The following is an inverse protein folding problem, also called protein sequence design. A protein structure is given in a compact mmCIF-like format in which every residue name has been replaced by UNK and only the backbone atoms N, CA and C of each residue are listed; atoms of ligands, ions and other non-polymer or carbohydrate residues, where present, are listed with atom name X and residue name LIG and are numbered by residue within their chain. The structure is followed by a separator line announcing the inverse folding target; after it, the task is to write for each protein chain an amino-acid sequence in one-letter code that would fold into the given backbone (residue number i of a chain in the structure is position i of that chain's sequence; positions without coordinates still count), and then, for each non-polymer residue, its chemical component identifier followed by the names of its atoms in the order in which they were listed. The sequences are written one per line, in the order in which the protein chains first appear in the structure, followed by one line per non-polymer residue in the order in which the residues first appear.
data_IF_753342332142
#
_entry.id   IF_753342332142
#
_cell.length_a   1.000
_cell.length_b   1.000
_cell.length_c   1.000
_cell.angle_alpha   90.00
_cell.angle_beta   90.00
_cell.angle_gamma   90.00
#
_symmetry.space_group_name_H-M   'P 1'
#
loop_
_entity.id
_entity.type
_entity.pdbx_description
1 polymer ?
#
# COMPACT_ATOMS: atom_id res chain seq x y z
N UNK A 1 6.02 0.82 40.31
CA UNK A 1 7.00 0.61 39.04
C UNK A 1 7.28 1.73 38.10
N UNK A 2 8.03 2.42 38.20
CA UNK A 2 8.50 3.58 37.58
C UNK A 2 9.30 2.94 36.41
N UNK A 3 8.19 3.06 35.07
CA UNK A 3 9.02 2.81 33.88
C UNK A 3 9.95 3.83 33.38
N UNK A 4 11.33 3.50 33.19
CA UNK A 4 12.57 4.41 32.68
C UNK A 4 12.11 4.42 31.28
N UNK A 5 12.03 5.75 30.51
CA UNK A 5 11.70 5.69 28.89
C UNK A 5 13.74 6.03 28.91
N UNK A 6 14.45 5.23 27.82
CA UNK A 6 15.63 5.36 27.78
C UNK A 6 15.41 5.91 26.41
N UNK A 7 15.52 7.28 26.07
CA UNK A 7 15.70 7.97 25.02
C UNK A 7 17.15 7.87 24.56
N UNK A 8 17.38 6.98 23.73
CA UNK A 8 18.96 6.76 23.08
C UNK A 8 18.97 7.92 22.23
N UNK A 9 19.82 8.93 22.44
CA UNK A 9 20.60 9.98 21.67
C UNK A 9 21.29 9.30 20.92
N UNK A 10 21.34 8.93 19.95
CA UNK A 10 22.23 8.59 19.10
C UNK A 10 23.03 10.31 18.33
N UNK A 11 24.05 9.95 18.46
CA UNK A 11 25.37 10.77 18.08
C UNK A 11 25.27 11.18 16.54
N UNK A 12 24.78 11.93 15.93
CA UNK A 12 24.75 11.61 14.24
C UNK A 12 26.15 12.50 13.82
N UNK A 13 26.99 11.54 13.53
CA UNK A 13 28.18 12.37 12.72
C UNK A 13 27.81 13.17 11.59
N UNK A 14 28.12 14.38 11.44
CA UNK A 14 27.68 15.10 10.42
C UNK A 14 28.39 14.75 8.92
N UNK A 15 27.50 13.58 8.33
CA UNK A 15 26.85 13.70 6.67
C UNK A 15 26.19 14.75 6.84
N UNK A 16 25.98 14.92 5.87
CA UNK A 16 24.65 16.12 4.91
C UNK A 16 23.49 15.27 4.68
N UNK A 17 23.22 14.60 5.46
CA UNK A 17 21.50 13.68 5.56
C UNK A 17 20.46 14.88 5.19
N UNK A 18 20.33 15.09 3.64
CA UNK A 18 19.12 15.80 3.05
C UNK A 18 17.66 15.08 3.31
N UNK A 19 17.18 15.81 3.96
CA UNK A 19 15.49 15.58 4.66
C UNK A 19 14.88 15.73 2.94
N UNK A 20 13.71 14.83 2.83
CA UNK A 20 12.96 15.54 1.43
C UNK A 20 11.66 15.24 2.48
N UNK A 21 10.78 16.50 2.08
CA UNK A 21 9.08 16.28 1.81
C UNK A 21 8.96 16.01 0.81
N UNK A 22 7.63 15.26 0.77
CA UNK A 22 6.68 15.16 -0.35
C UNK A 22 5.72 14.69 -0.14
N UNK A 23 4.98 15.27 -0.78
CA UNK A 23 3.37 15.51 -0.70
C UNK A 23 2.39 15.18 -2.28
N UNK A 24 1.44 14.61 -2.33
CA UNK A 24 0.73 15.08 -3.83
C UNK A 24 -0.82 13.87 -3.69
N UNK A 25 -1.73 13.81 -4.62
CA UNK A 25 -2.62 12.99 -4.43
C UNK A 25 -3.23 12.70 -5.49
N UNK A 26 -3.58 10.94 -5.71
CA UNK A 26 -3.90 10.46 -6.64
C UNK A 26 -5.27 10.58 -6.69
N UNK A 27 -5.96 10.71 -7.86
CA UNK A 27 -7.60 10.91 -8.35
C UNK A 27 -7.77 9.58 -9.13
N UNK A 28 -8.72 8.72 -8.84
CA UNK A 28 -8.67 7.25 -9.48
C UNK A 28 -10.54 6.72 -9.59
N UNK A 29 -10.68 6.82 -10.70
CA UNK A 29 -12.03 6.28 -10.91
C UNK A 29 -12.48 5.06 -9.87
N UNK A 30 -11.71 4.25 -9.67
CA UNK A 30 -12.03 3.34 -8.33
C UNK A 30 -11.10 2.77 -7.63
N UNK A 31 -10.96 2.27 -6.29
CA UNK A 31 -10.42 1.99 -5.57
C UNK A 31 -9.91 -0.01 -5.65
N UNK A 32 -9.16 -0.33 -5.84
CA UNK A 32 -8.90 -1.56 -5.97
C UNK A 32 -7.25 -1.86 -5.62
N UNK A 33 -7.53 -2.71 -4.44
CA UNK A 33 -6.38 -2.96 -3.84
C UNK A 33 -5.85 -4.60 -3.58
N UNK A 34 -4.76 -4.75 -4.46
CA UNK A 34 -4.39 -5.99 -4.39
C UNK A 34 -5.82 -6.97 -5.07
N UNK A 35 -6.29 -6.65 -6.55
CA UNK A 35 -7.31 -7.40 -7.33
C UNK A 35 -8.57 -7.04 -6.18
N UNK A 36 -8.90 -6.41 -4.66
CA UNK A 36 -9.90 -6.21 -3.97
C UNK A 36 -10.67 -5.23 -3.78
N UNK A 37 -11.63 -4.67 -4.43
CA UNK A 37 -12.37 -3.64 -4.53
C UNK A 37 -12.77 -3.21 -3.09
N UNK A 38 -12.08 -1.89 -2.44
CA UNK A 38 -12.44 -0.66 -1.15
C UNK A 38 -14.03 -0.67 -1.11
N UNK A 39 -14.79 -0.29 -2.83
CA UNK A 39 -15.54 0.39 -2.18
C UNK A 39 -16.95 -0.28 -2.27
N UNK A 40 -17.77 -0.29 -1.63
CA UNK A 40 -18.91 -1.37 -1.52
C UNK A 40 -20.25 -0.53 -2.95
N UNK A 41 -19.90 0.13 -3.78
CA UNK A 41 -20.33 0.23 -5.09
C UNK A 41 -19.05 0.74 -6.06
N UNK A 42 -18.77 -0.51 -6.63
CA UNK A 42 -17.76 -0.60 -8.08
C UNK A 42 -17.40 0.13 -8.88
N UNK A 43 -16.63 0.93 -9.19
CA UNK A 43 -16.49 2.64 -10.05
C UNK A 43 -16.97 3.68 -9.39
N UNK A 44 -16.62 3.53 -8.00
CA UNK A 44 -16.81 4.86 -7.42
C UNK A 44 -15.51 5.53 -7.12
N UNK A 45 -15.47 6.82 -8.14
CA UNK A 45 -13.89 7.38 -8.18
C UNK A 45 -13.47 7.94 -6.32
N UNK A 46 -11.93 8.08 -6.06
CA UNK A 46 -11.59 8.42 -5.08
C UNK A 46 -10.48 8.93 -5.52
N UNK A 47 -10.49 9.99 -4.18
CA UNK A 47 -9.15 10.70 -4.14
C UNK A 47 -8.31 10.40 -2.67
N UNK A 48 -7.11 10.39 -3.10
CA UNK A 48 -5.78 9.50 -2.02
C UNK A 48 -4.57 10.05 -1.80
N UNK A 49 -4.75 11.08 -1.10
CA UNK A 49 -3.54 11.84 -0.72
C UNK A 49 -2.70 11.04 0.12
N UNK A 50 -1.63 11.91 0.08
CA UNK A 50 -0.08 11.78 0.39
C UNK A 50 0.50 12.45 0.91
N UNK A 51 1.28 12.26 2.53
CA UNK A 51 2.21 12.69 2.64
C UNK A 51 3.50 11.86 3.22
N UNK A 52 5.17 12.15 3.26
CA UNK A 52 5.91 11.69 3.21
C UNK A 52 6.92 12.57 4.37
N UNK A 53 7.93 11.93 4.76
CA UNK A 53 9.45 12.47 5.00
C UNK A 53 10.18 11.86 5.07
N UNK A 54 11.57 12.08 4.00
CA UNK A 54 12.63 10.92 4.04
C UNK A 54 13.94 11.47 4.71
N UNK A 55 14.59 10.96 5.60
CA UNK A 55 16.02 10.87 6.15
C UNK A 55 16.89 9.55 6.10
N UNK A 56 17.87 10.16 5.20
CA UNK A 56 18.98 9.05 5.02
C UNK A 56 18.05 7.65 4.26
N UNK A 57 18.11 6.66 4.71
CA UNK A 57 17.55 5.37 4.48
C UNK A 57 15.63 5.06 4.92
N UNK A 58 15.29 6.08 5.92
CA UNK A 58 14.16 6.23 6.32
C UNK A 58 13.11 6.63 5.78
N UNK A 59 12.18 6.63 5.76
CA UNK A 59 10.92 7.20 5.10
C UNK A 59 10.07 6.79 6.28
N UNK A 60 8.88 8.24 6.50
CA UNK A 60 7.71 7.91 7.58
C UNK A 60 6.77 8.68 6.93
N UNK A 61 5.71 8.45 6.53
CA UNK A 61 4.37 9.19 5.96
C UNK A 61 3.36 8.41 6.30
N UNK A 62 1.84 9.42 5.83
CA UNK A 62 0.57 9.17 5.79
C UNK A 62 0.19 8.68 4.74
N UNK A 63 -0.54 8.00 4.49
CA UNK A 63 -1.53 7.82 2.86
C UNK A 63 -3.22 7.61 3.52
N UNK A 64 -4.11 8.22 2.50
CA UNK A 64 -5.09 7.81 2.62
C UNK A 64 -6.32 7.93 1.56
N UNK A 65 -7.35 7.38 2.14
CA UNK A 65 -8.41 7.47 0.79
C UNK A 65 -9.93 7.84 1.08
N UNK A 66 -10.44 8.82 0.14
CA UNK A 66 -11.59 9.46 0.11
C UNK A 66 -12.68 8.68 -0.88
N UNK A 67 -13.49 8.07 -1.06
CA UNK A 67 -14.97 7.91 -2.50
C UNK A 67 -15.38 9.31 -2.07
N UNK A 68 -15.68 10.14 -3.08
CA UNK A 68 -16.55 10.70 -3.87
C UNK A 68 -18.11 11.00 -2.70
N UNK A 69 -17.97 9.76 -2.82
CA UNK A 69 -19.78 9.25 -2.19
C UNK A 69 -19.69 9.01 -0.96
N UNK A 70 -18.47 8.91 0.16
CA UNK A 70 -18.12 8.84 1.48
C UNK A 70 -17.93 7.76 1.90
N UNK A 71 -18.47 6.98 1.46
CA UNK A 71 -18.80 5.44 1.41
C UNK A 71 -17.15 4.50 1.59
N UNK A 72 -16.27 5.39 1.23
CA UNK A 72 -14.50 4.71 1.49
C UNK A 72 -13.84 5.86 2.54
N UNK A 73 -13.60 5.42 3.64
CA UNK A 73 -13.01 6.32 4.62
C UNK A 73 -11.65 5.29 4.93
N UNK A 74 -10.36 5.88 4.56
CA UNK A 74 -8.97 5.14 5.17
C UNK A 74 -7.95 6.03 5.05
N UNK A 75 -7.36 5.96 6.59
CA UNK A 75 -6.37 6.49 6.88
C UNK A 75 -4.81 5.54 7.32
N UNK A 76 -4.00 5.21 6.51
CA UNK A 76 -2.80 4.61 7.05
C UNK A 76 -1.43 5.32 7.20
N UNK A 77 -0.97 5.01 8.19
CA UNK A 77 0.54 5.99 9.05
C UNK A 77 1.48 4.73 8.26
N UNK A 78 3.00 5.09 7.71
CA UNK A 78 3.80 4.30 7.29
C UNK A 78 5.27 4.25 8.26
N UNK A 79 5.92 3.64 8.12
CA UNK A 79 7.18 3.72 8.01
C UNK A 79 8.07 2.80 7.70
N UNK A 80 9.24 2.61 6.26
CA UNK A 80 9.74 2.31 5.41
C UNK A 80 11.43 2.18 5.54
N UNK A 81 11.79 1.60 6.42
CA UNK A 81 13.54 1.69 6.08
C UNK A 81 13.96 0.71 5.20
N UNK A 82 14.35 1.96 3.45
CA UNK A 82 15.46 1.22 3.14
C UNK A 82 16.78 0.81 3.12
N UNK A 83 17.22 -0.63 3.61
CA UNK A 83 18.27 -1.32 4.19
C UNK A 83 19.48 -1.28 2.88
N UNK A 84 19.14 -1.35 1.80
CA UNK A 84 19.97 -1.36 0.61
C UNK A 84 19.07 -0.51 -0.91
N UNK A 85 20.12 -0.57 -1.77
CA UNK A 85 18.96 -0.09 -2.97
C UNK A 85 18.23 -1.11 -3.42
N UNK A 86 18.31 -2.49 -3.12
CA UNK A 86 17.15 -3.49 -3.84
C UNK A 86 16.15 -4.10 -2.80
N UNK A 87 16.48 -3.65 -1.53
CA UNK A 87 15.50 -3.95 0.08
C UNK A 87 14.61 -2.93 0.78
N UNK A 88 13.64 -2.74 0.89
CA UNK A 88 13.22 -2.54 2.35
C UNK A 88 11.86 -3.04 2.55
N UNK A 89 11.91 -2.86 4.25
CA UNK A 89 10.74 -3.31 4.82
C UNK A 89 9.97 -1.94 5.31
N UNK A 90 9.21 -2.11 5.21
CA UNK A 90 7.76 -1.46 5.62
C UNK A 90 7.28 -2.04 6.72
N UNK A 91 6.58 -1.03 7.69
CA UNK A 91 5.42 -1.18 8.34
C UNK A 91 4.49 -0.31 7.90
N UNK A 92 3.10 -0.73 8.34
CA UNK A 92 1.60 0.45 7.92
C UNK A 92 0.73 -0.44 9.14
N UNK A 93 0.11 0.85 9.65
CA UNK A 93 -0.83 0.94 10.37
C UNK A 93 -1.82 0.97 9.35
N UNK A 94 -2.56 0.36 8.94
CA UNK A 94 -3.88 0.10 8.36
C UNK A 94 -5.50 0.88 9.09
N UNK A 95 -6.10 1.69 8.42
CA UNK A 95 -7.23 2.07 9.81
C UNK A 95 -8.38 2.83 8.17
N UNK A 96 -9.59 1.27 8.06
CA UNK A 96 -10.25 1.23 7.14
C UNK A 96 -11.53 1.99 7.34
N UNK A 97 -11.59 2.45 8.74
CA UNK A 97 -13.26 1.80 9.45
C UNK A 97 -13.95 3.09 9.99
N UNK A 98 -13.32 4.03 10.20
CA UNK A 98 -14.06 5.51 11.28
C UNK A 98 -15.59 5.15 11.61
N UNK A 99 -15.74 3.64 12.16
CA UNK A 99 -16.86 3.19 12.64
C UNK A 99 -16.46 3.07 14.08
N UNK A 100 -15.00 2.96 14.55
CA UNK A 100 -14.74 3.52 15.77
C UNK A 100 -13.70 4.75 15.97
N UNK A 101 -13.65 5.85 16.90
CA UNK A 101 -12.76 6.60 16.64
C UNK A 101 -11.51 6.21 16.35
N UNK A 102 -10.26 6.68 15.84
CA UNK A 102 -9.43 6.18 14.89
C UNK A 102 -8.28 6.41 15.83
N UNK A 103 -8.20 7.35 16.73
CA UNK A 103 -7.46 6.84 18.45
C UNK A 103 -7.75 5.50 18.89
N UNK A 104 -8.52 4.77 18.78
CA UNK A 104 -8.91 3.41 19.46
C UNK A 104 -8.14 2.43 18.85
N UNK A 105 -6.42 2.62 19.68
CA UNK A 105 -6.05 1.24 19.32
C UNK A 105 -5.76 0.13 20.68
N UNK A 106 -7.25 0.16 20.97
CA UNK A 106 -7.24 -1.28 21.52
C UNK A 106 -8.04 -2.38 21.08
N UNK A 107 -8.30 -3.67 21.63
CA UNK A 107 -9.05 -4.38 21.17
C UNK A 107 -10.11 -4.19 20.57
N UNK A 108 -10.56 -4.22 19.41
CA UNK A 108 -12.24 -3.58 19.06
C UNK A 108 -11.93 -2.92 18.55
N UNK A 109 -10.80 -1.89 17.96
CA UNK A 109 -10.30 -0.73 17.05
C UNK A 109 -10.47 -1.70 15.86
N UNK A 110 -10.19 -0.49 14.69
CA UNK A 110 -10.53 -0.57 13.20
C UNK A 110 -8.85 -0.88 12.63
N UNK A 111 -7.93 -0.86 13.25
CA UNK A 111 -6.53 -0.76 12.91
C UNK A 111 -5.72 -2.62 12.58
N UNK A 112 -5.02 -2.29 11.48
CA UNK A 112 -4.44 -3.97 11.04
C UNK A 112 -2.88 -3.30 10.58
N UNK A 113 -2.20 -4.07 11.10
CA UNK A 113 -0.71 -3.43 11.15
C UNK A 113 0.08 -5.12 10.11
N UNK A 114 0.50 -4.70 8.88
CA UNK A 114 1.03 -5.03 8.21
C UNK A 114 2.63 -5.10 8.29
N UNK A 115 3.64 -5.87 8.23
CA UNK A 115 4.77 -5.82 7.81
C UNK A 115 4.92 -6.29 5.90
N UNK A 116 5.73 -5.59 5.75
CA UNK A 116 6.15 -5.72 3.94
C UNK A 116 7.71 -5.95 3.90
N UNK A 117 8.45 -7.01 3.38
CA UNK A 117 9.47 -7.01 2.72
C UNK A 117 9.27 -6.56 1.18
N UNK A 118 9.89 -5.63 0.75
CA UNK A 118 10.17 -5.32 -0.54
C UNK A 118 11.60 -5.65 -1.33
N UNK A 119 11.65 -6.11 -2.30
CA UNK A 119 12.79 -6.37 -3.37
C UNK A 119 12.52 -5.77 -4.71
N UNK A 120 13.41 -4.61 -4.98
CA UNK A 120 13.68 -3.92 -6.75
C UNK A 120 14.42 -4.78 -7.34
N UNK A 121 13.96 -4.81 -8.33
CA UNK A 121 14.88 -5.97 -9.24
C UNK A 121 15.90 -4.54 -9.99
N UNK A 122 16.94 -5.80 -10.12
CA UNK A 122 18.32 -5.15 -10.60
C UNK A 122 17.81 -5.03 -11.97
N UNK A 123 19.23 -3.96 -12.17
CA UNK A 123 18.91 -3.10 -13.97
C UNK A 123 19.26 -4.17 -15.30
N UNK A 124 19.92 -5.38 -14.91
CA UNK A 124 20.04 -6.73 -15.53
C UNK A 124 18.81 -7.34 -15.48
N UNK A 125 17.90 -7.55 -14.48
CA UNK A 125 16.66 -8.30 -14.41
C UNK A 125 16.01 -7.60 -13.17
N UNK A 126 15.30 -6.74 -14.06
CA UNK A 126 13.94 -5.43 -13.16
C UNK A 126 12.85 -6.50 -13.15
N UNK A 127 12.73 -7.89 -11.98
CA UNK A 127 11.71 -8.19 -11.41
C UNK A 127 11.58 -7.59 -10.06
N UNK A 128 10.42 -7.32 -9.30
CA UNK A 128 10.64 -6.89 -8.31
C UNK A 128 9.65 -7.59 -7.87
N UNK A 129 9.69 -7.97 -6.16
CA UNK A 129 8.70 -8.95 -5.79
C UNK A 129 7.98 -7.89 -3.94
N UNK A 130 7.43 -8.35 -3.67
CA UNK A 130 6.79 -8.47 -2.66
C UNK A 130 6.39 -9.01 -1.84
N UNK A 131 6.40 -9.28 -0.30
CA UNK A 131 5.87 -10.30 0.87
C UNK A 131 5.34 -9.39 1.72
N UNK A 132 3.75 -9.44 2.15
CA UNK A 132 3.10 -8.88 2.82
C UNK A 132 2.20 -9.37 3.79
N UNK A 133 2.56 -9.10 5.14
CA UNK A 133 1.38 -10.48 6.41
C UNK A 133 1.14 -8.86 7.47
N UNK A 134 -0.09 -9.40 7.77
CA UNK A 134 -0.34 -8.53 9.02
C UNK A 134 -0.40 -9.61 9.88
N UNK A 135 0.23 -8.96 10.91
CA UNK A 135 1.01 -9.24 11.67
C UNK A 135 0.18 -9.04 13.64
N UNK A 136 -0.56 -8.12 13.27
CA UNK A 136 -1.52 -7.70 14.22
C UNK A 136 -2.78 -6.56 13.74
N UNK A 137 -3.80 -6.71 14.67
CA UNK A 137 -4.77 -6.15 14.59
C UNK A 137 -6.09 -6.29 14.34
N UNK A 138 -6.64 -5.87 13.66
CA UNK A 138 -8.32 -6.49 12.72
C UNK A 138 -7.81 -8.03 12.62
N UNK A 139 -7.06 -7.83 11.83
CA UNK A 139 -6.74 -9.09 10.93
C UNK A 139 -6.78 -11.00 11.79
N UNK A 140 -8.49 -11.10 11.59
CA UNK A 140 -9.15 -12.70 11.77
C UNK A 140 -9.17 -13.98 11.72
N UNK A 141 -9.62 -14.80 12.40
CA UNK A 141 -10.03 -15.51 11.73
C UNK A 141 -11.94 -15.98 12.40
N UNK A 142 -12.48 -16.48 11.93
CA UNK A 142 -13.39 -17.05 12.14
C UNK A 142 -13.59 -17.06 14.13
N UNK A 143 -12.12 -18.09 14.52
CA UNK A 143 -12.38 -18.27 15.77
C UNK A 143 -11.23 -16.87 16.70
N UNK A 144 -11.07 -16.28 16.22
CA UNK A 144 -10.96 -15.04 16.87
C UNK A 144 -9.10 -14.57 16.95
N UNK A 145 -8.89 -15.63 16.39
CA UNK A 145 -7.41 -15.57 16.32
C UNK A 145 -6.64 -14.99 15.39
N UNK A 146 -5.47 -14.39 15.18
CA UNK A 146 -4.97 -13.77 14.36
C UNK A 146 -4.53 -14.67 12.82
N UNK A 147 -5.18 -13.99 11.61
CA UNK A 147 -5.21 -14.48 10.23
C UNK A 147 -3.70 -15.02 9.67
N UNK A 148 -2.85 -13.97 10.38
CA UNK A 148 -1.90 -13.86 9.64
C UNK A 148 -2.08 -13.60 8.21
N UNK A 149 -2.79 -13.11 7.82
CA UNK A 149 -3.18 -12.46 6.14
C UNK A 149 -1.72 -12.36 5.18
N UNK A 150 -1.41 -13.10 4.31
CA UNK A 150 -0.07 -12.81 3.67
C UNK A 150 -0.51 -12.50 2.34
N UNK A 151 0.18 -12.22 1.67
CA UNK A 151 0.29 -11.88 0.49
C UNK A 151 1.13 -11.57 -0.22
N UNK A 152 1.50 -12.41 -1.73
CA UNK A 152 2.98 -12.13 -2.34
C UNK A 152 2.92 -11.10 -3.15
N UNK A 153 3.79 -10.37 -4.20
CA UNK A 153 3.34 -10.26 -5.77
C UNK A 153 4.59 -10.15 -6.45
N UNK A 154 4.74 -10.54 -7.67
CA UNK A 154 6.14 -10.28 -8.97
C UNK A 154 5.02 -9.20 -9.49
N UNK A 155 6.08 -8.22 -9.85
CA UNK A 155 5.95 -7.61 -10.85
C UNK A 155 7.27 -7.10 -11.84
N UNK A 156 7.15 -6.63 -13.09
CA UNK A 156 8.10 -6.83 -14.30
C UNK A 156 7.57 -6.12 -15.26
N UNK A 157 8.72 -4.85 -15.54
CA UNK A 157 8.66 -3.96 -16.70
C UNK A 157 8.76 -4.43 -17.86
N UNK A 158 7.74 -4.46 -18.61
CA UNK A 158 7.56 -5.07 -19.96
C UNK A 158 7.97 -3.85 -21.06
N UNK A 159 8.00 -2.81 -20.54
CA UNK A 159 8.37 -1.28 -21.50
C UNK A 159 8.72 -0.13 -20.15
N UNK A 160 9.52 1.14 -20.66
CA UNK A 160 9.38 1.98 -19.33
C UNK A 160 8.30 2.56 -19.21
N UNK A 161 6.87 2.10 -19.74
CA UNK A 161 5.97 2.69 -19.40
C UNK A 161 4.51 1.75 -18.99
N UNK A 162 5.21 0.73 -19.29
CA UNK A 162 3.68 -0.54 -18.69
C UNK A 162 4.59 -1.93 -17.76
N UNK A 163 4.21 -2.17 -16.81
CA UNK A 163 4.59 -3.42 -16.01
C UNK A 163 3.57 -3.94 -16.32
N UNK A 164 3.42 -5.30 -16.27
CA UNK A 164 2.69 -6.31 -15.44
C UNK A 164 3.30 -7.12 -14.04
N UNK A 165 1.64 -7.64 -13.42
CA UNK A 165 2.30 -7.92 -12.11
C UNK A 165 1.06 -8.99 -11.79
N UNK A 166 1.27 -9.61 -11.07
CA UNK A 166 1.01 -11.12 -10.00
C UNK A 166 1.19 -11.26 -8.96
N UNK A 167 -0.15 -11.23 -8.05
CA UNK A 167 0.02 -11.47 -6.55
C UNK A 167 -1.10 -12.65 -6.08
N UNK A 168 -1.25 -13.03 -4.73
CA UNK A 168 -1.63 -13.90 -4.17
C UNK A 168 -1.43 -14.10 -2.75
N UNK A 169 -2.67 -14.09 -2.18
CA UNK A 169 -2.99 -14.92 -0.74
C UNK A 169 -2.36 -16.13 -0.74
N UNK A 170 -1.61 -16.61 0.60
CA UNK A 170 -1.03 -17.33 0.38
C UNK A 170 -1.98 -18.61 1.45
N UNK A 171 -2.65 -17.72 1.82
CA UNK A 171 -3.29 -18.82 3.19
C UNK A 171 -4.73 -17.95 3.42
N UNK A 172 -5.75 -18.38 4.47
CA UNK A 172 -6.84 -18.35 4.92
C UNK A 172 -6.86 -16.71 5.37
N UNK A 173 -7.53 -15.99 4.31
CA UNK A 173 -7.77 -14.19 4.34
C UNK A 173 -9.32 -14.28 4.23
N UNK A 174 -9.97 -14.82 4.84
CA UNK A 174 -11.55 -13.86 4.86
C UNK A 174 -12.01 -12.54 4.75
N UNK A 175 -11.18 -12.04 5.92
CA UNK A 175 -11.50 -10.69 6.09
C UNK A 175 -10.59 -9.83 4.92
N UNK A 176 -9.94 -10.28 4.72
CA UNK A 176 -8.78 -8.82 3.74
C UNK A 176 -8.59 -9.27 2.41
N UNK A 177 -8.61 -10.39 1.81
CA UNK A 177 -8.45 -11.04 0.36
C UNK A 177 -9.69 -11.84 -0.33
N UNK A 178 -10.69 -12.38 1.01
CA UNK A 178 -11.52 -13.15 0.79
C UNK A 178 -11.14 -14.73 0.38
N UNK A 179 -10.08 -14.99 0.93
CA UNK A 179 -9.30 -16.19 0.51
C UNK A 179 -10.28 -17.18 1.88
N UNK A 180 -10.69 -18.63 1.20
CA UNK A 180 -10.53 -19.36 2.38
C UNK A 180 -9.33 -20.40 2.06
N UNK A 181 -8.27 -20.27 1.45
CA UNK A 181 -7.18 -20.83 1.27
C UNK A 181 -5.75 -19.96 0.24
N UNK A 182 -4.73 -20.48 -0.06
CA UNK A 182 -4.11 -20.11 -1.18
C UNK A 182 -5.05 -19.63 -2.92
N UNK A 183 -4.82 -18.17 -3.16
CA UNK A 183 -5.52 -17.91 -3.88
C UNK A 183 -4.66 -16.64 -5.03
N UNK A 184 -5.00 -16.55 -6.10
CA UNK A 184 -3.77 -15.94 -7.22
C UNK A 184 -5.51 -14.83 -6.98
N UNK A 185 -5.23 -13.73 -6.37
CA UNK A 185 -6.18 -12.56 -6.22
C UNK A 185 -6.14 -11.27 -6.85
N UNK A 186 -4.43 -10.91 -7.73
CA UNK A 186 -4.64 -9.73 -8.27
C UNK A 186 -3.73 -10.45 -9.83
N UNK A 187 -3.79 -10.27 -10.79
CA UNK A 187 -3.19 -10.24 -12.21
C UNK A 187 -3.69 -9.04 -13.01
N UNK A 188 -2.22 -8.77 -13.45
CA UNK A 188 -2.27 -7.12 -14.31
C UNK A 188 -1.63 -7.10 -14.99
N UNK A 189 -1.99 -5.56 -16.04
CA UNK A 189 -0.98 -4.91 -16.52
C UNK A 189 -1.17 -3.30 -15.96
N UNK A 190 -0.29 -2.72 -15.15
CA UNK A 190 0.07 -1.02 -15.57
C UNK A 190 0.53 -0.04 -16.80
N UNK A 191 -0.11 0.51 -17.09
CA UNK A 191 0.48 1.60 -18.02
C UNK A 191 0.41 2.82 -17.70
N UNK A 192 1.50 3.55 -17.48
CA UNK A 192 1.72 5.05 -17.34
C UNK A 192 2.04 6.01 -18.11
N UNK A 193 1.75 7.23 -18.18
CA UNK A 193 2.47 8.37 -19.01
C UNK A 193 2.12 9.53 -18.61
N UNK A 194 3.13 10.55 -18.65
CA UNK A 194 3.57 11.84 -18.44
C UNK A 194 2.57 12.84 -19.39
N UNK A 195 2.02 13.35 -19.46
CA UNK A 195 0.95 14.42 -20.26
C UNK A 195 1.89 15.90 -20.16
N UNK A 196 2.48 16.68 -21.18
CA UNK A 196 3.05 17.87 -20.95
C UNK A 196 1.34 18.61 -20.83
N UNK A 197 1.48 19.41 -19.88
CA UNK A 197 0.27 20.59 -20.39
C UNK A 197 0.06 21.70 -20.31
N UNK A 198 1.79 22.53 -19.80
CA UNK A 198 2.36 23.60 -19.99
C UNK A 198 4.21 23.12 -19.85
N UNK A 199 4.83 24.20 -20.68
CA UNK A 199 6.11 24.03 -20.24
C UNK A 199 6.82 23.94 -18.69
N UNK A 200 6.10 24.49 -17.56
CA UNK A 200 6.46 24.18 -16.81
C UNK A 200 5.26 22.76 -16.00
N UNK A 201 4.34 22.46 -16.19
CA UNK A 201 3.47 21.61 -16.07
C UNK A 201 3.13 20.51 -16.72
N UNK A 202 3.49 19.20 -15.59
CA UNK A 202 3.22 17.96 -16.48
C UNK A 202 2.39 16.90 -15.41
N UNK A 203 0.94 16.36 -16.50
CA UNK A 203 0.43 15.45 -15.56
C UNK A 203 0.59 14.03 -15.96
N UNK A 204 1.02 13.03 -14.97
CA UNK A 204 1.26 12.01 -14.78
C UNK A 204 0.00 11.10 -14.63
N UNK A 205 -0.87 10.19 -15.55
CA UNK A 205 -1.85 9.73 -15.64
C UNK A 205 -1.09 8.02 -15.66
N UNK A 206 -2.72 7.20 -15.22
CA UNK A 206 -1.88 5.94 -15.80
C UNK A 206 -3.28 4.90 -15.73
N UNK A 207 -3.23 3.75 -16.47
CA UNK A 207 -4.44 2.90 -16.56
C UNK A 207 -3.99 1.45 -15.63
N UNK A 208 -4.54 0.55 -15.25
CA UNK A 208 -4.94 -0.82 -14.85
C UNK A 208 -5.29 -1.46 -15.39
N UNK A 209 -5.74 -2.50 -16.27
CA UNK A 209 -6.04 -3.66 -16.22
C UNK A 209 -5.54 -5.07 -15.20
N UNK A 210 -6.60 -5.25 -14.74
CA UNK A 210 -6.82 -6.22 -14.24
C UNK A 210 -7.48 -6.97 -13.43
N UNK A 211 -7.51 -8.48 -12.89
CA UNK A 211 -8.46 -9.66 -13.01
C UNK A 211 -8.03 -9.76 -11.19
N UNK A 212 -9.18 -10.63 -10.40
CA UNK A 212 -8.85 -11.50 -9.18
C UNK A 212 -9.77 -12.87 -10.14
N UNK A 213 -8.67 -13.36 -10.24
CA UNK A 213 -9.14 -14.92 -10.87
C UNK A 213 -9.65 -15.37 -9.50
N UNK A 214 -9.21 -15.68 -8.23
CA UNK A 214 -10.10 -15.99 -7.37
C UNK A 214 -11.74 -16.11 -7.04
N UNK A 215 -12.25 -14.53 -7.26
CA UNK A 215 -13.39 -14.18 -6.84
C UNK A 215 -13.93 -14.34 -8.41
N UNK A 216 -12.94 -14.81 -9.11
CA UNK A 216 -13.76 -13.88 -11.00
C UNK A 216 -13.97 -12.43 -11.55
N UNK A 217 -13.77 -11.77 -10.29
CA UNK A 217 -13.82 -10.16 -11.10
C UNK A 217 -13.08 -9.78 -11.88
N UNK A 218 -13.20 -9.00 -12.67
CA UNK A 218 -11.97 -8.09 -13.40
C UNK A 218 -12.17 -6.02 -14.05
N UNK A 219 -11.30 -5.83 -13.50
CA UNK A 219 -10.94 -4.26 -13.01
C UNK A 219 -10.25 -3.38 -13.87
N UNK A 220 -11.01 -2.35 -14.13
CA UNK A 220 -10.47 -1.19 -15.29
C UNK A 220 -10.17 0.68 -13.81
N UNK A 221 -9.26 0.93 -13.70
CA UNK A 221 -8.83 2.03 -12.84
C UNK A 221 -8.26 2.75 -13.60
N UNK A 222 -8.54 4.16 -13.78
CA UNK A 222 -7.66 5.08 -14.60
C UNK A 222 -7.21 6.12 -13.07
N UNK A 223 -6.02 6.36 -13.52
CA UNK A 223 -5.54 7.42 -12.03
C UNK A 223 -5.21 8.81 -13.06
N UNK A 224 -4.98 9.44 -12.21
CA UNK A 224 -4.09 10.75 -12.32
C UNK A 224 -3.97 11.72 -11.37
N UNK A 225 -2.12 11.52 -11.09
CA UNK A 225 -1.71 12.43 -9.89
C UNK A 225 -0.87 13.70 -9.65
N UNK A 226 -1.61 14.59 -8.69
CA UNK A 226 -1.14 16.02 -8.78
C UNK A 226 -0.32 15.98 -7.50
#
# INVERSE_FOLDING_TARGET
MKVLVICAIAVLTTTSIKAQFSTGADIVSSYVWRGVPQEVTKGTPNIQPYVSFTVGGLTVGSWASSSFLGNVKEVDLYATYAFSSSFALTVTDYNWGFNSSYFKYSKGGDHMYEATLAYTGAEAFPLSASVNTFFAGADTLATGKNAFSTYVELSYPITSSAKVFVGASLMESAMVYGTTGFGVTNVGIKVSKTIPITDKFSLPVYGILSANPYSGNAFFVAGITL
#
